data_IF_013576211012
#
_entry.id   IF_013576211012
#
_cell.length_a   1.000
_cell.length_b   1.000
_cell.length_c   1.000
_cell.angle_alpha   90.00
_cell.angle_beta   90.00
_cell.angle_gamma   90.00
#
_symmetry.space_group_name_H-M   'P 1'
#
loop_
_entity.id
_entity.type
_entity.pdbx_description
1 polymer ?
#
# COMPACT_ATOMS: atom_id res chain seq x y z
N UNK A 1 -19.78 37.49 -51.86
CA UNK A 1 -18.58 36.39 -51.80
C UNK A 1 -17.30 36.65 -52.17
N UNK A 2 -16.42 36.09 -51.64
CA UNK A 2 -15.32 35.70 -51.73
C UNK A 2 -13.74 36.99 -51.08
N UNK A 3 -13.80 36.29 -49.87
CA UNK A 3 -11.90 35.91 -49.51
C UNK A 3 -10.98 36.42 -49.68
N UNK A 4 -9.76 36.56 -48.62
CA UNK A 4 -9.13 36.84 -48.80
C UNK A 4 -8.28 37.98 -47.86
N UNK A 5 -7.58 38.03 -47.10
CA UNK A 5 -6.45 38.88 -46.28
C UNK A 5 -5.12 38.99 -46.90
N UNK A 6 -4.60 40.07 -47.29
CA UNK A 6 -3.20 39.67 -46.14
C UNK A 6 -2.76 40.70 -45.15
N UNK A 7 -1.59 40.99 -44.25
CA UNK A 7 -0.64 42.18 -44.07
C UNK A 7 -0.28 42.18 -42.77
N UNK A 8 0.07 41.91 -41.86
CA UNK A 8 1.31 42.32 -40.80
C UNK A 8 1.36 43.28 -39.79
N UNK A 9 1.44 42.98 -38.74
CA UNK A 9 2.22 44.02 -37.97
C UNK A 9 1.74 44.64 -36.50
N UNK A 10 1.67 43.77 -35.74
CA UNK A 10 2.57 44.23 -34.33
C UNK A 10 2.91 43.78 -32.79
N UNK A 11 4.42 43.57 -32.79
CA UNK A 11 4.96 42.60 -31.22
C UNK A 11 4.59 43.32 -30.62
N UNK A 12 4.06 42.87 -29.66
CA UNK A 12 3.60 43.29 -28.35
C UNK A 12 4.98 42.52 -26.90
N UNK A 13 6.02 43.14 -27.06
CA UNK A 13 6.84 42.93 -26.04
C UNK A 13 6.44 43.05 -25.07
N UNK A 14 6.15 41.62 -24.08
CA UNK A 14 5.69 42.20 -22.56
C UNK A 14 7.26 41.89 -21.78
N UNK A 15 7.99 43.05 -21.15
CA UNK A 15 8.90 42.95 -20.38
C UNK A 15 8.77 41.96 -18.93
N UNK A 16 9.23 41.00 -19.37
CA UNK A 16 9.43 40.04 -17.66
C UNK A 16 10.44 41.34 -16.60
N UNK A 17 9.53 41.74 -16.02
CA UNK A 17 9.59 42.22 -14.41
C UNK A 17 9.50 41.35 -13.20
N UNK A 18 10.22 41.02 -12.27
CA UNK A 18 10.30 40.53 -11.15
C UNK A 18 10.10 38.99 -11.06
N UNK A 19 11.22 38.87 -10.45
CA UNK A 19 11.33 37.92 -9.86
C UNK A 19 11.25 38.18 -8.54
N UNK A 20 10.12 38.01 -7.88
CA UNK A 20 9.41 37.94 -6.51
C UNK A 20 9.90 36.89 -5.80
N UNK A 21 11.22 36.60 -4.98
CA UNK A 21 11.56 35.92 -4.07
C UNK A 21 10.82 35.37 -2.66
N UNK A 22 9.89 34.40 -3.15
CA UNK A 22 9.14 34.13 -1.91
C UNK A 22 9.87 33.50 -0.70
N UNK A 23 9.74 34.24 0.09
CA UNK A 23 9.87 34.19 1.62
C UNK A 23 8.89 33.12 2.20
N UNK A 24 9.22 31.54 2.68
CA UNK A 24 8.79 30.81 2.93
C UNK A 24 7.82 31.83 4.80
N UNK A 25 7.14 31.93 4.50
CA UNK A 25 5.74 32.00 5.96
C UNK A 25 5.80 30.57 5.91
N UNK A 26 6.21 29.99 7.10
CA UNK A 26 5.66 29.07 8.05
C UNK A 26 3.93 29.62 8.24
N UNK A 27 3.28 29.16 7.59
CA UNK A 27 1.64 28.98 7.84
C UNK A 27 1.41 27.61 8.31
N UNK A 28 0.89 27.88 9.60
CA UNK A 28 0.21 26.65 10.49
C UNK A 28 -0.11 25.75 9.81
N UNK A 29 0.15 24.55 10.21
CA UNK A 29 -0.97 23.37 9.57
C UNK A 29 -2.22 23.68 9.08
N UNK A 30 -2.80 23.69 8.31
CA UNK A 30 -3.98 23.98 7.63
C UNK A 30 -4.69 22.59 8.17
N UNK A 31 -5.80 22.75 8.84
CA UNK A 31 -6.36 21.02 9.71
C UNK A 31 -6.42 20.43 8.20
N UNK A 32 -6.13 19.40 8.20
CA UNK A 32 -6.20 18.14 7.08
C UNK A 32 -7.81 17.62 7.00
N UNK A 33 -8.80 17.64 7.39
CA UNK A 33 -10.21 17.49 7.58
C UNK A 33 -10.61 18.64 6.48
N UNK A 34 -10.10 19.96 6.01
CA UNK A 34 -10.67 21.00 5.07
C UNK A 34 -10.65 20.47 4.18
N UNK A 35 -9.22 20.01 3.58
CA UNK A 35 -8.74 19.62 2.15
C UNK A 35 -9.41 18.43 1.55
N UNK A 36 -9.46 17.73 2.63
CA UNK A 36 -10.22 15.98 2.29
C UNK A 36 -12.01 16.90 2.33
N UNK A 37 -12.43 17.80 2.03
CA UNK A 37 -13.52 17.80 2.24
C UNK A 37 -13.84 18.88 1.08
N UNK A 38 -13.31 19.61 0.09
CA UNK A 38 -12.89 20.59 -0.85
C UNK A 38 -12.49 19.80 -1.77
N UNK A 39 -11.26 19.15 -1.79
CA UNK A 39 -10.47 18.91 -2.74
C UNK A 39 -9.93 17.33 -2.70
N UNK A 40 -11.17 16.26 -2.70
CA UNK A 40 -10.59 14.95 -2.49
C UNK A 40 -9.45 14.40 -3.35
N UNK A 41 -9.43 15.24 -4.56
CA UNK A 41 -8.58 15.10 -5.80
C UNK A 41 -7.06 15.35 -5.27
N UNK A 42 -7.07 16.45 -4.08
CA UNK A 42 -5.94 16.58 -3.70
C UNK A 42 -5.77 16.01 -2.35
N UNK A 43 -6.32 15.48 -1.40
CA UNK A 43 -5.96 14.77 -0.08
C UNK A 43 -4.94 13.81 -0.69
N UNK A 44 -3.63 13.97 -0.03
CA UNK A 44 -2.76 12.94 -0.23
C UNK A 44 -3.27 11.66 0.04
N UNK A 45 -3.21 11.24 -0.50
CA UNK A 45 -3.27 9.22 -1.01
C UNK A 45 -2.19 9.50 0.26
N UNK A 46 -2.07 8.22 1.43
CA UNK A 46 -0.90 8.27 2.60
C UNK A 46 -0.02 7.05 1.17
N UNK A 47 1.15 7.40 0.51
CA UNK A 47 1.92 6.77 -0.01
C UNK A 47 2.25 5.60 1.15
N UNK A 48 2.81 4.78 0.21
CA UNK A 48 3.55 3.64 1.18
C UNK A 48 4.23 4.09 2.72
N UNK A 49 5.26 5.71 2.29
CA UNK A 49 6.24 5.95 3.24
C UNK A 49 5.06 6.75 4.54
N UNK A 50 4.23 7.04 4.83
CA UNK A 50 3.72 7.18 6.07
C UNK A 50 2.59 6.38 6.56
N UNK A 51 3.05 5.23 6.79
CA UNK A 51 2.52 4.07 7.21
C UNK A 51 3.65 3.84 8.51
N UNK A 52 3.08 3.55 9.77
CA UNK A 52 3.66 2.39 10.78
C UNK A 52 4.43 1.54 10.68
N UNK A 53 5.28 1.34 10.75
CA UNK A 53 6.08 -0.27 10.38
C UNK A 53 5.73 -0.80 12.02
N UNK A 54 5.03 -2.44 11.81
CA UNK A 54 5.33 -3.22 12.74
C UNK A 54 5.28 -4.55 12.50
N UNK A 55 6.14 -4.95 13.45
CA UNK A 55 6.80 -6.61 13.41
C UNK A 55 5.82 -7.53 13.91
N UNK A 56 4.65 -8.16 13.33
CA UNK A 56 4.01 -9.69 13.75
C UNK A 56 5.18 -10.58 14.42
N UNK A 57 5.07 -10.70 15.60
CA UNK A 57 5.46 -12.28 15.99
C UNK A 57 5.01 -13.49 16.13
N UNK A 58 5.25 -14.51 14.78
CA UNK A 58 4.97 -15.37 15.07
C UNK A 58 3.92 -15.84 15.99
N UNK A 59 3.08 -16.44 16.52
CA UNK A 59 2.15 -16.95 17.82
C UNK A 59 2.83 -18.23 18.62
N UNK A 60 3.90 -19.09 17.22
CA UNK A 60 4.46 -20.12 17.56
C UNK A 60 5.63 -20.46 16.50
N UNK A 61 6.35 -21.72 17.14
CA UNK A 61 7.48 -21.82 15.58
C UNK A 61 7.15 -22.66 14.70
N UNK A 62 5.73 -23.10 14.60
CA UNK A 62 5.37 -24.20 14.17
C UNK A 62 4.77 -22.81 12.59
N UNK A 63 4.22 -21.84 13.31
CA UNK A 63 4.15 -20.62 12.60
C UNK A 63 5.02 -19.99 11.41
N UNK A 64 6.08 -20.05 12.34
CA UNK A 64 7.11 -19.27 11.64
C UNK A 64 7.86 -20.48 10.19
N UNK A 65 7.71 -21.79 10.80
CA UNK A 65 8.39 -22.88 10.02
C UNK A 65 7.46 -22.68 8.58
N UNK A 66 5.89 -22.83 8.35
CA UNK A 66 5.11 -22.86 7.49
C UNK A 66 5.36 -21.77 6.75
N UNK A 67 5.55 -20.31 7.46
CA UNK A 67 5.61 -18.78 6.88
C UNK A 67 7.12 -19.36 6.12
N UNK A 68 7.95 -19.78 6.23
CA UNK A 68 9.34 -20.00 5.58
C UNK A 68 9.21 -20.71 4.84
N UNK A 69 8.75 -21.40 4.57
CA UNK A 69 8.29 -22.56 3.99
C UNK A 69 7.32 -22.26 2.62
N UNK A 70 6.54 -21.50 3.11
CA UNK A 70 5.51 -21.00 2.47
C UNK A 70 6.29 -19.74 1.31
N UNK A 71 7.13 -18.68 1.94
CA UNK A 71 8.08 -17.87 1.42
C UNK A 71 8.65 -18.76 0.21
N UNK A 72 9.36 -19.48 0.99
CA UNK A 72 10.19 -20.22 0.33
C UNK A 72 9.96 -21.20 -1.38
N UNK A 73 8.75 -21.62 -1.14
CA UNK A 73 7.89 -21.98 -2.55
C UNK A 73 7.73 -20.76 -3.37
N UNK A 74 7.08 -19.73 -2.51
CA UNK A 74 6.51 -18.65 -3.62
C UNK A 74 7.80 -18.04 -4.31
N UNK A 75 9.29 -17.94 -3.87
CA UNK A 75 10.50 -17.37 -4.40
C UNK A 75 10.52 -18.52 -5.53
N UNK A 76 10.54 -19.98 -5.31
CA UNK A 76 11.55 -20.70 -6.21
C UNK A 76 9.99 -20.42 -7.75
N UNK A 77 8.90 -20.45 -7.32
CA UNK A 77 7.79 -20.15 -8.51
C UNK A 77 8.43 -18.69 -8.94
N UNK A 78 8.33 -18.10 -8.23
CA UNK A 78 8.99 -16.57 -9.11
C UNK A 78 10.37 -17.00 -9.63
N UNK A 79 11.11 -17.31 -9.19
CA UNK A 79 12.17 -17.84 -10.32
C UNK A 79 11.92 -18.84 -11.65
N UNK A 80 11.22 -19.88 -11.71
CA UNK A 80 10.82 -20.71 -12.24
C UNK A 80 10.21 -19.90 -13.48
N UNK A 81 9.21 -18.85 -13.06
CA UNK A 81 8.75 -18.22 -13.79
C UNK A 81 9.30 -16.81 -14.62
N UNK A 82 10.57 -16.64 -14.53
CA UNK A 82 11.71 -15.09 -14.45
C UNK A 82 11.09 -14.04 -14.22
N UNK A 83 10.15 -13.92 -13.16
CA UNK A 83 9.92 -12.85 -12.88
C UNK A 83 11.08 -11.90 -11.93
N UNK A 84 11.77 -11.84 -12.51
CA UNK A 84 13.00 -10.83 -12.44
C UNK A 84 12.67 -9.37 -12.48
N UNK A 85 12.03 -8.66 -11.73
CA UNK A 85 11.54 -7.05 -12.15
C UNK A 85 11.17 -6.51 -10.67
N UNK A 86 11.93 -5.04 -10.54
CA UNK A 86 11.53 -4.35 -9.33
C UNK A 86 10.26 -4.44 -9.02
N UNK A 87 10.15 -5.05 -7.56
CA UNK A 87 8.69 -4.75 -6.52
C UNK A 87 7.27 -5.25 -6.98
N UNK A 88 6.99 -6.29 -6.75
CA UNK A 88 5.69 -6.49 -7.30
C UNK A 88 5.08 -7.10 -5.71
N UNK A 89 3.65 -6.57 -5.83
CA UNK A 89 2.70 -7.00 -4.51
C UNK A 89 1.67 -8.20 -5.51
N UNK A 90 1.48 -9.58 -4.35
CA UNK A 90 0.56 -10.18 -5.53
C UNK A 90 -0.72 -10.42 -3.82
N UNK A 91 -1.77 -10.39 -4.13
CA UNK A 91 -3.08 -11.14 -3.37
C UNK A 91 -3.71 -11.79 -3.81
N UNK A 92 -3.70 -12.58 -3.11
CA UNK A 92 -4.57 -13.80 -3.24
C UNK A 92 -5.83 -14.04 -3.16
N UNK A 93 -6.88 -13.03 -2.50
CA UNK A 93 -8.02 -12.36 -2.14
C UNK A 93 -8.68 -11.91 -3.32
N UNK A 94 -8.02 -11.56 -4.48
CA UNK A 94 -8.52 -11.20 -5.72
C UNK A 94 -8.71 -9.65 -5.65
N UNK A 95 -8.64 -9.13 -4.63
CA UNK A 95 -8.14 -7.59 -4.77
C UNK A 95 -6.51 -7.17 -5.43
N UNK A 96 -7.14 -6.41 -6.83
CA UNK A 96 -5.66 -5.93 -7.92
C UNK A 96 -5.04 -5.08 -6.54
N UNK A 97 -3.59 -5.52 -6.02
CA UNK A 97 -2.61 -4.62 -5.64
C UNK A 97 -1.55 -5.07 -6.96
N UNK A 98 -1.59 -3.48 -7.36
CA UNK A 98 -0.64 -3.06 -8.35
C UNK A 98 0.89 -3.48 -8.34
N UNK A 99 1.19 -4.59 -9.46
CA UNK A 99 2.38 -5.84 -9.41
C UNK A 99 3.05 -4.83 -10.69
N UNK A 100 4.12 -4.15 -10.61
CA UNK A 100 5.03 -3.89 -11.58
C UNK A 100 5.31 -4.59 -12.59
N UNK A 101 4.77 -6.15 -12.51
CA UNK A 101 5.12 -6.97 -13.10
C UNK A 101 4.06 -6.92 -14.71
N UNK A 102 4.62 -7.62 -15.68
CA UNK A 102 4.32 -7.92 -17.06
C UNK A 102 2.43 -8.94 -16.69
N UNK A 103 1.36 -8.32 -17.12
CA UNK A 103 0.18 -8.71 -16.81
C UNK A 103 -0.03 -10.23 -16.78
N UNK A 104 0.67 -10.71 -17.47
CA UNK A 104 0.83 -12.27 -18.60
C UNK A 104 1.53 -12.72 -17.13
N UNK A 105 2.76 -12.53 -16.68
CA UNK A 105 3.74 -13.25 -15.63
C UNK A 105 2.83 -13.47 -14.52
N UNK A 106 1.87 -12.72 -13.73
CA UNK A 106 1.24 -12.11 -12.37
C UNK A 106 0.01 -13.35 -12.99
N UNK A 107 -0.86 -13.28 -14.14
CA UNK A 107 -2.25 -13.85 -13.56
C UNK A 107 -0.92 -16.03 -13.97
N UNK A 108 0.05 -16.20 -14.66
CA UNK A 108 0.20 -17.23 -14.91
C UNK A 108 0.88 -17.66 -13.52
N UNK A 109 1.85 -17.15 -12.61
CA UNK A 109 2.15 -16.87 -11.60
C UNK A 109 0.99 -17.41 -10.33
N UNK A 110 -0.08 -16.42 -10.33
CA UNK A 110 -1.35 -16.62 -9.93
C UNK A 110 -1.97 -17.89 -9.93
N UNK A 111 -2.78 -18.47 -11.13
CA UNK A 111 -2.53 -19.53 -11.64
C UNK A 111 -1.86 -20.85 -11.01
N UNK A 112 -0.80 -21.09 -11.01
CA UNK A 112 0.21 -21.75 -10.73
C UNK A 112 0.08 -22.16 -8.78
N UNK A 113 0.03 -20.75 -8.56
CA UNK A 113 0.21 -20.49 -6.99
C UNK A 113 -1.54 -21.69 -6.82
N UNK A 114 -2.67 -21.04 -7.51
CA UNK A 114 -3.80 -21.58 -7.08
C UNK A 114 -3.96 -23.04 -6.67
N UNK A 115 -3.30 -23.70 -8.14
CA UNK A 115 -3.14 -25.17 -8.30
C UNK A 115 -2.45 -25.69 -7.22
N UNK A 116 -1.35 -25.00 -6.97
CA UNK A 116 -0.72 -25.69 -6.17
C UNK A 116 -1.21 -25.52 -4.15
N UNK A 117 -2.01 -27.34 -4.49
CA UNK A 117 -2.32 -27.52 -2.96
C UNK A 117 -1.76 -27.37 -1.86
N UNK A 118 -0.82 -27.28 -1.92
CA UNK A 118 0.42 -27.46 -0.33
C UNK A 118 0.61 -26.11 -0.33
N UNK A 119 0.73 -25.38 -1.13
CA UNK A 119 0.79 -23.76 -1.08
C UNK A 119 -0.38 -23.01 -0.67
N UNK A 120 -1.69 -23.17 -1.10
CA UNK A 120 -2.90 -22.92 -0.96
C UNK A 120 -3.52 -23.36 0.66
N UNK A 121 -3.09 -24.78 1.38
CA UNK A 121 -3.17 -25.27 2.18
C UNK A 121 -2.51 -24.62 3.28
N UNK A 122 -1.30 -24.77 3.04
CA UNK A 122 -0.49 -23.46 3.99
C UNK A 122 -0.98 -21.86 4.32
N UNK A 123 -1.59 -21.54 3.16
CA UNK A 123 -2.14 -20.01 2.72
C UNK A 123 -3.07 -19.75 3.51
N UNK A 124 -4.12 -20.69 3.53
CA UNK A 124 -5.19 -20.81 3.93
C UNK A 124 -5.12 -20.83 5.54
N UNK A 125 -4.57 -21.58 6.08
CA UNK A 125 -3.98 -21.56 7.50
C UNK A 125 -3.47 -20.38 7.90
N UNK A 126 -2.33 -20.18 7.76
CA UNK A 126 -1.45 -19.20 8.00
C UNK A 126 -1.85 -17.86 7.76
N UNK A 127 -2.98 -17.58 6.66
CA UNK A 127 -3.52 -16.17 6.43
C UNK A 127 -4.36 -15.82 8.00
N UNK A 128 -5.40 -16.52 8.23
CA UNK A 128 -6.12 -15.83 8.99
C UNK A 128 -5.85 -15.87 10.36
N UNK A 129 -4.67 -16.48 10.88
CA UNK A 129 -3.69 -16.56 12.26
C UNK A 129 -3.51 -14.68 11.69
N UNK A 130 -2.47 -14.64 11.08
CA UNK A 130 -1.73 -13.21 10.55
C UNK A 130 -2.86 -12.11 10.57
N UNK A 131 -3.62 -12.63 10.16
CA UNK A 131 -4.74 -11.13 9.94
C UNK A 131 -5.48 -11.08 11.55
N UNK A 132 -5.80 -12.17 12.60
CA UNK A 132 -6.06 -12.03 13.71
C UNK A 132 -4.83 -11.16 14.65
N UNK A 133 -3.53 -11.54 14.52
CA UNK A 133 -2.57 -10.91 15.54
C UNK A 133 -2.39 -9.26 14.53
N UNK A 134 -2.73 -9.07 13.55
CA UNK A 134 -2.35 -7.78 13.29
C UNK A 134 -3.66 -7.26 13.66
N UNK A 135 -4.40 -7.43 13.86
CA UNK A 135 -6.13 -6.92 14.33
C UNK A 135 -6.12 -6.68 15.22
N UNK A 136 -5.42 -7.91 16.01
CA UNK A 136 -5.17 -7.39 17.63
C UNK A 136 -4.67 -5.93 17.91
N UNK A 137 -3.29 -5.86 17.21
CA UNK A 137 -2.58 -4.96 17.64
C UNK A 137 -3.15 -3.70 16.99
N UNK A 138 -3.69 -3.09 15.98
CA UNK A 138 -4.80 -2.37 15.61
C UNK A 138 -5.79 -2.15 16.75
N UNK A 139 -6.48 -2.73 17.18
CA UNK A 139 -7.22 -2.65 18.29
C UNK A 139 -6.57 -1.79 19.47
N UNK A 140 -5.22 -2.65 19.77
CA UNK A 140 -4.32 -2.08 20.92
C UNK A 140 -3.96 -0.82 20.69
N UNK A 141 -3.41 -0.74 19.58
CA UNK A 141 -2.89 0.88 18.99
C UNK A 141 -4.37 1.77 19.38
N UNK A 142 -5.82 1.53 18.57
CA UNK A 142 -6.74 2.06 18.60
C UNK A 142 -7.20 2.44 20.31
N UNK A 143 -7.05 1.56 20.91
CA UNK A 143 -7.42 1.73 22.71
C UNK A 143 -6.45 2.44 23.44
N UNK A 144 -5.00 2.40 23.20
CA UNK A 144 -4.21 3.88 23.43
C UNK A 144 -4.36 5.31 23.06
N UNK A 145 -4.59 5.39 21.73
CA UNK A 145 -5.22 6.58 21.21
C UNK A 145 -6.36 7.34 21.69
N UNK A 146 -7.56 6.12 22.09
CA UNK A 146 -8.76 6.62 22.59
C UNK A 146 -8.87 6.72 24.00
N UNK A 147 -7.82 6.31 24.98
CA UNK A 147 -7.64 6.89 26.26
C UNK A 147 -7.13 8.32 26.10
N UNK A 148 -6.07 8.86 25.04
CA UNK A 148 -5.72 9.77 25.17
C UNK A 148 -7.25 10.85 24.17
N UNK A 149 -7.41 10.71 23.46
CA UNK A 149 -8.42 11.35 22.48
C UNK A 149 -9.23 10.63 21.91
N UNK A 150 -10.48 10.19 22.52
CA UNK A 150 -11.48 9.73 21.68
C UNK A 150 -12.26 10.01 20.19
N UNK A 151 -11.78 11.39 20.37
CA UNK A 151 -12.34 12.07 18.67
C UNK A 151 -11.20 11.52 17.94
N UNK A 152 -9.89 11.78 18.44
CA UNK A 152 -8.56 11.47 17.21
C UNK A 152 -8.78 10.06 16.95
N UNK A 153 -8.81 9.33 17.57
CA UNK A 153 -9.30 8.01 17.72
C UNK A 153 -9.89 6.87 16.38
N UNK A 154 -11.34 7.68 17.11
CA UNK A 154 -12.36 7.59 15.98
C UNK A 154 -12.30 7.98 14.73
N UNK A 155 -11.74 8.67 14.48
CA UNK A 155 -11.12 9.20 12.78
C UNK A 155 -10.17 8.64 12.31
N UNK A 156 -9.05 8.50 13.22
CA UNK A 156 -7.97 7.63 12.70
C UNK A 156 -8.26 6.31 12.55
N UNK A 157 -8.95 5.75 13.00
CA UNK A 157 -9.13 4.25 13.33
C UNK A 157 -10.61 3.58 12.38
N UNK A 158 -11.08 4.86 11.20
CA UNK A 158 -12.38 4.21 10.99
C UNK A 158 -12.39 3.16 9.83
N UNK A 159 -11.46 3.09 9.71
CA UNK A 159 -11.16 1.49 9.09
C UNK A 159 -11.19 -0.15 9.37
N UNK A 160 -11.29 0.27 11.03
CA UNK A 160 -12.10 -0.78 11.65
C UNK A 160 -13.47 -1.08 11.40
N UNK A 161 -14.29 -0.26 11.59
CA UNK A 161 -15.67 -0.60 10.74
C UNK A 161 -15.88 -1.28 9.27
N UNK A 162 -14.73 -1.21 9.04
CA UNK A 162 -15.25 -1.73 7.08
C UNK A 162 -15.01 -3.12 7.36
N UNK A 163 -15.37 -3.89 6.21
CA UNK A 163 -14.57 -5.09 5.68
C UNK A 163 -13.52 -5.68 6.18
N UNK A 164 -12.68 -7.06 7.40
CA UNK A 164 -11.78 -7.16 7.76
C UNK A 164 -11.15 -6.22 7.82
N UNK A 165 -11.54 -4.88 8.72
CA UNK A 165 -11.66 -4.19 9.42
C UNK A 165 -9.99 -3.39 8.83
N UNK A 166 -10.47 -3.30 7.44
CA UNK A 166 -9.66 -2.69 6.77
C UNK A 166 -8.14 -3.31 5.90
N UNK A 167 -7.94 -4.37 6.77
CA UNK A 167 -6.74 -5.19 6.57
C UNK A 167 -6.59 -6.09 5.39
N UNK A 168 -5.66 -5.60 4.77
CA UNK A 168 -5.34 -6.72 2.96
C UNK A 168 -4.06 -7.13 3.55
N UNK A 169 -4.27 -8.67 3.25
CA UNK A 169 -3.20 -9.61 2.84
C UNK A 169 -2.37 -9.87 2.03
N UNK A 170 -0.88 -9.26 1.70
CA UNK A 170 -0.22 -9.51 0.27
C UNK A 170 1.13 -10.21 0.90
N UNK A 171 1.98 -10.72 -0.61
CA UNK A 171 2.95 -10.96 -0.67
C UNK A 171 3.56 -9.59 -1.02
N UNK A 172 5.01 -9.48 -1.44
CA UNK A 172 5.45 -8.23 -1.98
C UNK A 172 6.49 -9.11 -2.16
N UNK A 173 7.00 -9.03 -3.34
CA UNK A 173 8.95 -9.37 -3.95
C UNK A 173 9.20 -8.59 -4.38
N UNK A 174 10.47 -8.23 -3.48
CA UNK A 174 11.78 -7.18 -3.29
C UNK A 174 13.22 -7.61 -3.69
N UNK A 175 13.89 -7.35 -4.54
CA UNK A 175 14.95 -7.30 -4.92
C UNK A 175 15.76 -8.95 -4.77
N UNK A 176 14.51 -9.78 -4.93
CA UNK A 176 14.29 -11.06 -5.01
C UNK A 176 14.20 -12.04 -3.89
N UNK A 177 13.84 -11.12 -2.66
CA UNK A 177 13.71 -11.41 -1.53
C UNK A 177 12.10 -11.13 -1.70
N UNK A 178 10.86 -12.39 -1.14
CA UNK A 178 9.54 -12.67 -0.91
C UNK A 178 9.31 -11.97 1.10
N UNK A 179 8.24 -11.34 1.03
CA UNK A 179 7.73 -11.00 2.48
C UNK A 179 6.52 -11.31 2.31
N UNK A 180 5.55 -11.82 3.96
CA UNK A 180 4.35 -11.75 3.53
C UNK A 180 4.19 -10.07 4.23
N UNK A 181 3.22 -9.69 4.25
CA UNK A 181 3.03 -8.02 4.78
C UNK A 181 1.47 -8.59 4.81
N UNK A 182 0.88 -7.68 6.07
CA UNK A 182 -0.53 -6.92 6.43
C UNK A 182 -0.13 -5.58 5.98
N UNK A 183 -1.35 -5.21 5.93
CA UNK A 183 -1.84 -3.58 5.14
C UNK A 183 -3.13 -3.17 5.91
N UNK A 184 -2.84 -2.55 6.84
CA UNK A 184 -4.17 -0.96 7.06
C UNK A 184 -4.14 -0.16 6.52
N UNK A 185 -5.41 1.02 6.39
CA UNK A 185 -4.62 2.00 5.82
C UNK A 185 -3.63 2.87 6.53
N UNK A 186 -3.37 2.57 7.96
CA UNK A 186 -2.33 3.44 8.67
C UNK A 186 -1.25 2.57 9.02
N UNK A 187 -1.10 1.29 9.13
CA UNK A 187 0.07 0.59 9.82
C UNK A 187 0.20 -0.43 8.85
N UNK A 188 1.22 -0.60 8.22
CA UNK A 188 2.21 -2.15 7.86
C UNK A 188 3.05 -2.79 8.72
N UNK A 189 2.30 -4.32 8.46
CA UNK A 189 2.74 -5.20 9.55
C UNK A 189 3.50 -6.57 8.39
N UNK A 190 5.02 -6.62 9.30
CA UNK A 190 5.50 -7.49 8.30
C UNK A 190 5.74 -8.62 9.89
N UNK A 191 5.97 -10.19 8.64
CA UNK A 191 6.62 -11.03 9.92
C UNK A 191 8.22 -10.95 10.44
N UNK A 192 8.08 -11.05 11.65
CA UNK A 192 9.29 -10.97 11.94
C UNK A 192 10.13 -12.53 12.10
N UNK A 193 11.36 -12.52 11.76
CA UNK A 193 12.16 -13.48 12.06
C UNK A 193 12.26 -14.45 10.77
N UNK A 194 12.02 -13.88 9.79
CA UNK A 194 12.13 -14.86 8.00
C UNK A 194 13.26 -14.54 7.56
#
# INVERSE_FOLDING_TARGET
MSELSPFLSQGIIVPVTGLRRVTKQHTGLGNSAILTAVFPQLAITPSLDNKALHFLKPADDFMLQETAELLSQLQQKCHDLGIEGDEFKLNLQGQKIAANCNLAQHQQLTLCLHQDKSFMDKFSWLQPNYLALANSLEWLNFADTYEVSRTQACQRFVHLQQNDHGLVCYFSLQKRHVEFIIESPINLFKVAGI
#
